data_IF_881986433457
#
_entry.id   IF_881986433457
#
_cell.length_a   1.000
_cell.length_b   1.000
_cell.length_c   1.000
_cell.angle_alpha   90.00
_cell.angle_beta   90.00
_cell.angle_gamma   90.00
#
_symmetry.space_group_name_H-M   'P 1'
#
loop_
_entity.id
_entity.type
_entity.pdbx_description
1 polymer ?
#
# COMPACT_ATOMS: atom_id res chain seq x y z
N UNK A 1 5.63 -29.78 -38.70
CA UNK A 1 4.79 -28.13 -38.61
C UNK A 1 3.78 -27.75 -37.39
N UNK A 2 3.37 -28.80 -36.77
CA UNK A 2 2.85 -28.59 -35.57
C UNK A 2 3.30 -28.00 -34.31
N UNK A 3 4.65 -28.53 -34.39
CA UNK A 3 5.60 -28.07 -33.07
C UNK A 3 6.17 -27.28 -33.20
N UNK A 4 6.44 -26.36 -34.23
CA UNK A 4 6.24 -24.68 -34.74
C UNK A 4 5.15 -24.15 -34.79
N UNK A 5 3.91 -24.14 -34.46
CA UNK A 5 3.13 -23.65 -34.06
C UNK A 5 3.10 -23.34 -32.92
N UNK A 6 3.57 -24.80 -32.08
CA UNK A 6 2.91 -24.55 -30.48
C UNK A 6 4.30 -23.76 -29.79
N UNK A 7 5.28 -23.73 -30.07
CA UNK A 7 6.31 -22.56 -30.04
C UNK A 7 6.01 -21.50 -30.38
N UNK A 8 5.33 -20.86 -31.74
CA UNK A 8 4.97 -19.91 -31.64
C UNK A 8 4.20 -18.91 -30.77
N UNK A 9 3.33 -20.14 -30.11
CA UNK A 9 1.86 -19.38 -29.27
C UNK A 9 2.54 -19.48 -28.03
N UNK A 10 3.31 -19.69 -27.53
CA UNK A 10 4.20 -19.52 -25.90
C UNK A 10 4.51 -18.40 -26.15
N UNK A 11 5.19 -17.79 -27.11
CA UNK A 11 6.15 -16.65 -27.04
C UNK A 11 5.20 -15.60 -27.20
N UNK A 12 3.92 -15.21 -27.25
CA UNK A 12 2.38 -14.31 -27.46
C UNK A 12 2.34 -14.47 -26.47
N UNK A 13 2.09 -15.52 -25.32
CA UNK A 13 1.55 -14.89 -23.52
C UNK A 13 2.40 -14.30 -22.94
N UNK A 14 3.60 -14.45 -22.96
CA UNK A 14 5.10 -13.95 -22.26
C UNK A 14 4.70 -12.15 -22.46
N UNK A 15 4.29 -11.63 -23.10
CA UNK A 15 4.00 -10.39 -23.20
C UNK A 15 3.02 -9.67 -22.02
N UNK A 16 2.44 -10.48 -21.58
CA UNK A 16 1.34 -10.11 -20.55
C UNK A 16 2.06 -10.16 -18.77
N UNK A 17 2.92 -9.92 -18.52
CA UNK A 17 3.68 -9.43 -17.64
C UNK A 17 3.66 -7.85 -17.60
N UNK A 18 2.51 -7.69 -16.79
CA UNK A 18 1.92 -6.47 -16.84
C UNK A 18 2.46 -6.11 -15.05
N UNK A 19 4.31 -5.36 -15.41
CA UNK A 19 4.31 -4.64 -14.64
C UNK A 19 3.54 -3.56 -13.47
N UNK A 20 3.59 -3.42 -12.21
CA UNK A 20 2.50 -2.06 -12.19
C UNK A 20 2.83 -0.92 -12.52
N UNK A 21 1.80 -0.40 -13.32
CA UNK A 21 2.14 0.84 -14.18
C UNK A 21 1.50 1.64 -13.75
N UNK A 22 0.41 1.60 -12.71
CA UNK A 22 0.00 2.32 -11.72
C UNK A 22 0.56 3.77 -11.57
N UNK A 23 0.38 4.78 -11.81
CA UNK A 23 1.30 5.98 -11.52
C UNK A 23 0.99 6.01 -9.79
N UNK A 24 1.94 6.64 -9.27
CA UNK A 24 2.02 6.79 -8.16
C UNK A 24 1.60 8.76 -7.63
N UNK A 25 1.28 9.07 -7.23
CA UNK A 25 1.10 10.52 -6.56
C UNK A 25 0.93 10.65 -5.43
N UNK A 26 1.20 12.13 -4.57
CA UNK A 26 1.56 12.33 -3.77
C UNK A 26 0.38 13.83 -3.28
N UNK A 27 -0.22 13.66 -2.08
CA UNK A 27 -0.59 14.78 -1.74
C UNK A 27 -0.39 15.43 -0.17
N UNK A 28 0.49 16.54 -0.04
CA UNK A 28 0.65 17.10 1.32
C UNK A 28 -0.17 17.97 1.81
N UNK A 29 -0.73 17.41 2.98
CA UNK A 29 -1.70 17.68 3.59
C UNK A 29 -0.65 18.17 5.34
N UNK A 30 0.40 19.69 5.15
CA UNK A 30 0.98 19.96 6.23
C UNK A 30 0.37 19.95 7.40
N UNK A 31 -1.01 20.84 7.53
CA UNK A 31 -1.68 21.34 9.19
C UNK A 31 -2.05 20.01 9.33
N UNK A 32 -2.49 18.87 9.21
CA UNK A 32 -2.40 17.34 9.53
C UNK A 32 -1.18 16.76 9.46
N UNK A 33 -0.07 17.23 8.92
CA UNK A 33 1.32 15.87 9.30
C UNK A 33 1.70 15.32 8.60
N UNK A 34 0.97 15.10 7.42
CA UNK A 34 0.88 13.74 6.18
C UNK A 34 0.86 14.20 4.98
N UNK A 35 1.43 13.01 4.55
CA UNK A 35 1.96 13.39 3.34
C UNK A 35 0.89 11.73 2.55
N UNK A 36 0.03 12.38 1.80
CA UNK A 36 -0.57 11.02 1.36
C UNK A 36 -0.31 10.75 -0.01
N UNK A 37 0.02 9.17 0.29
CA UNK A 37 0.28 8.10 -1.19
C UNK A 37 -0.86 7.62 -2.05
N UNK A 38 -1.00 7.84 -3.32
CA UNK A 38 -2.15 7.41 -4.23
C UNK A 38 -1.18 6.68 -5.01
N UNK A 39 -2.10 5.59 -5.58
CA UNK A 39 -1.56 4.69 -6.83
C UNK A 39 -3.03 4.57 -7.56
N UNK A 40 -2.34 4.88 -9.08
CA UNK A 40 -3.83 4.88 -9.71
C UNK A 40 -4.70 5.66 -9.41
N UNK A 41 -4.56 6.60 -8.95
CA UNK A 41 -5.60 7.69 -8.27
C UNK A 41 -6.60 7.24 -7.42
N UNK A 42 -6.27 6.17 -6.46
CA UNK A 42 -6.76 5.78 -5.03
C UNK A 42 -5.93 5.43 -3.99
N UNK A 43 -6.16 5.69 -2.71
CA UNK A 43 -5.24 5.94 -1.32
C UNK A 43 -5.08 4.54 -1.52
N UNK A 44 -3.50 4.62 -1.39
CA UNK A 44 -2.87 3.68 -0.82
C UNK A 44 -2.44 3.62 0.85
N UNK A 45 -1.70 4.62 0.92
CA UNK A 45 -1.28 5.16 2.32
C UNK A 45 -1.09 6.20 2.47
N UNK A 46 -0.58 6.72 3.60
CA UNK A 46 0.00 8.34 4.11
C UNK A 46 1.02 8.12 5.06
N UNK A 47 2.42 8.45 4.55
CA UNK A 47 3.02 9.57 5.46
C UNK A 47 2.88 10.17 6.48
N UNK A 48 2.63 9.19 7.99
CA UNK A 48 2.51 10.31 9.06
C UNK A 48 3.31 10.98 10.00
N UNK A 49 3.92 12.03 10.45
CA UNK A 49 4.70 12.36 10.87
C UNK A 49 3.92 13.29 12.25
N UNK A 50 3.05 13.02 13.23
CA UNK A 50 2.75 14.14 14.04
C UNK A 50 3.53 13.91 15.30
N UNK A 51 2.94 15.20 16.05
CA UNK A 51 4.32 15.35 17.32
C UNK A 51 4.22 14.24 18.23
N UNK A 52 2.72 13.69 18.57
CA UNK A 52 2.22 12.74 19.40
C UNK A 52 2.99 11.56 19.29
N UNK A 53 3.90 11.02 18.11
CA UNK A 53 4.18 9.52 17.29
C UNK A 53 5.94 9.74 17.61
N UNK A 54 6.30 8.86 18.12
CA UNK A 54 7.86 8.22 18.35
C UNK A 54 9.20 8.53 16.75
N UNK A 55 8.08 8.32 16.06
CA UNK A 55 8.39 8.73 14.84
C UNK A 55 7.38 8.25 13.51
N UNK A 56 7.72 8.76 12.13
CA UNK A 56 7.08 8.63 11.25
C UNK A 56 7.13 7.23 10.95
N UNK A 57 5.45 7.01 10.26
CA UNK A 57 5.49 6.04 10.12
C UNK A 57 4.22 5.97 8.16
N UNK A 58 4.20 5.08 7.66
CA UNK A 58 3.65 4.48 7.05
C UNK A 58 1.79 4.03 7.41
N UNK A 59 0.74 4.87 7.35
CA UNK A 59 -0.86 4.10 7.92
C UNK A 59 -1.69 4.90 7.09
N UNK A 60 -2.55 4.09 7.31
CA UNK A 60 -2.70 2.77 7.15
C UNK A 60 -2.39 2.24 5.92
N UNK A 61 -2.36 1.32 5.43
CA UNK A 61 -1.51 0.83 4.26
C UNK A 61 -3.34 -0.17 3.82
N UNK A 62 -3.60 0.17 2.83
CA UNK A 62 -4.45 -0.95 1.48
C UNK A 62 -3.94 -1.72 0.75
N UNK A 63 -4.28 -2.75 0.78
CA UNK A 63 -4.26 -3.48 -0.45
C UNK A 63 -4.78 -3.56 -1.61
N UNK A 64 -4.95 -3.60 -2.75
CA UNK A 64 -5.27 -3.31 -4.31
C UNK A 64 -6.95 -3.46 -4.27
N UNK A 65 -7.03 -4.47 -3.42
CA UNK A 65 -8.76 -4.69 -3.07
C UNK A 65 -9.63 -3.51 -2.30
N UNK A 66 -8.38 -3.02 -1.73
CA UNK A 66 -9.18 -1.70 -0.64
C UNK A 66 -8.97 -2.64 0.74
N UNK A 67 -8.66 -3.66 0.93
CA UNK A 67 -8.16 -4.30 2.71
C UNK A 67 -7.27 -3.66 3.14
N UNK A 68 -7.10 -3.64 4.48
CA UNK A 68 -6.67 -2.80 5.06
C UNK A 68 -5.61 -4.13 6.06
N UNK A 69 -4.56 -3.65 5.50
CA UNK A 69 -3.43 -4.41 5.84
C UNK A 69 -2.69 -4.19 6.93
N UNK A 70 -2.74 -2.97 7.89
CA UNK A 70 -2.09 -2.59 8.72
C UNK A 70 -3.25 -2.65 10.30
N UNK A 71 -2.94 -2.98 11.07
CA UNK A 71 -4.09 -3.08 12.51
C UNK A 71 -4.42 -1.60 12.96
N UNK A 72 -5.40 -1.03 13.26
CA UNK A 72 -5.65 -0.38 13.63
C UNK A 72 -5.32 0.76 14.84
N UNK A 73 -5.25 -0.37 16.02
CA UNK A 73 -4.38 0.30 17.61
C UNK A 73 -3.08 0.89 17.08
N UNK A 74 -2.54 1.76 17.96
CA UNK A 74 -3.71 2.84 18.15
C UNK A 74 -4.34 3.90 17.94
N UNK A 75 -4.11 3.90 16.39
CA UNK A 75 -4.95 5.15 15.79
C UNK A 75 -6.06 5.12 15.47
N UNK A 76 -6.28 3.99 15.06
CA UNK A 76 -8.18 3.52 14.50
C UNK A 76 -8.29 2.56 15.55
N UNK A 77 -8.38 1.83 16.66
CA UNK A 77 -8.98 0.73 17.22
C UNK A 77 -9.81 -0.03 17.18
N UNK A 78 -10.46 -0.94 16.68
CA UNK A 78 -10.84 -1.89 16.34
C UNK A 78 -11.31 -3.18 17.19
N UNK A 79 -12.59 -3.53 17.39
CA UNK A 79 -13.21 -4.42 18.14
C UNK A 79 -12.40 -5.80 17.63
N UNK A 80 -11.66 -6.71 18.71
CA UNK A 80 -11.13 -7.50 18.38
C UNK A 80 -9.45 -7.59 18.21
N UNK A 81 -9.09 -6.33 18.13
CA UNK A 81 -7.68 -6.34 18.05
C UNK A 81 -6.52 -6.27 19.47
N UNK A 82 -5.58 -6.77 19.37
CA UNK A 82 -4.71 -6.49 20.23
C UNK A 82 -4.20 -5.28 20.97
N UNK A 83 -4.46 -5.01 21.73
CA UNK A 83 -4.10 -3.49 22.77
C UNK A 83 -2.57 -3.32 23.11
N UNK A 84 -1.59 -4.79 23.16
CA UNK A 84 -0.59 -4.82 23.99
C UNK A 84 0.41 -4.16 23.49
N UNK A 85 0.83 -3.31 22.30
CA UNK A 85 1.82 -2.46 22.15
C UNK A 85 1.73 -1.63 21.01
N UNK A 86 1.13 -0.11 21.73
CA UNK A 86 0.78 0.78 21.03
C UNK A 86 1.89 1.62 20.31
N UNK A 87 2.86 1.08 20.74
CA UNK A 87 4.13 1.58 19.30
C UNK A 87 4.07 0.65 18.06
N UNK A 88 2.97 -0.34 17.90
CA UNK A 88 2.99 -0.91 17.15
C UNK A 88 2.44 -0.42 15.96
N UNK A 89 2.58 0.74 15.14
CA UNK A 89 1.20 1.47 14.31
C UNK A 89 1.32 1.34 13.09
N UNK A 90 2.35 1.31 12.19
CA UNK A 90 2.49 0.88 10.73
C UNK A 90 3.68 0.60 10.20
N UNK A 91 3.76 0.86 9.05
CA UNK A 91 5.17 0.09 8.08
C UNK A 91 6.04 1.53 8.76
N UNK A 92 7.56 1.07 9.25
CA UNK A 92 8.34 1.46 9.13
C UNK A 92 9.55 1.88 8.09
N UNK A 93 10.05 3.08 8.00
CA UNK A 93 10.94 3.28 7.04
C UNK A 93 12.11 3.72 7.84
#
# INVERSE_FOLDING_TARGET
>A
MKNKLLISACCLISMHVNAQTEKVSFVKHDTQKKVEVNVGGKHFTSFIYPDNLEKPVLYPILAANGELLTRGFPLDTRDGERVDHPHHVGLWL
#
